data_IF_368246045231
#
_entry.id   IF_368246045231
#
_cell.length_a   1.000
_cell.length_b   1.000
_cell.length_c   1.000
_cell.angle_alpha   90.00
_cell.angle_beta   90.00
_cell.angle_gamma   90.00
#
_symmetry.space_group_name_H-M   'P 1'
#
loop_
_entity.id
_entity.type
_entity.pdbx_description
1 polymer ?
#
# COMPACT_ATOMS: atom_id res chain seq x y z
N UNK A 1 -6.98 -5.16 -3.06
CA UNK A 1 -7.68 -4.08 -2.25
C UNK A 1 -8.93 -3.97 -1.87
N UNK A 2 -9.50 -4.02 -2.51
CA UNK A 2 -10.99 -4.07 -2.39
C UNK A 2 -11.32 -5.56 -1.83
N UNK A 3 -11.23 -6.42 -1.77
CA UNK A 3 -11.70 -7.35 -1.68
C UNK A 3 -11.87 -8.07 -0.25
N UNK A 4 -10.50 -7.60 0.54
CA UNK A 4 -10.17 -7.81 1.63
C UNK A 4 -10.00 -6.48 2.70
N UNK A 5 -10.53 -5.43 2.14
CA UNK A 5 -11.07 -4.09 2.94
C UNK A 5 -11.48 -3.69 4.26
N UNK A 6 -11.62 -3.23 4.96
CA UNK A 6 -13.15 -2.88 5.61
C UNK A 6 -13.56 -1.66 5.22
N UNK A 7 -13.15 -1.29 4.08
CA UNK A 7 -13.47 0.64 3.39
C UNK A 7 -13.40 0.13 1.49
N UNK A 8 -14.53 -0.84 1.73
CA UNK A 8 -14.41 -1.35 0.00
C UNK A 8 -14.90 0.13 -0.84
N UNK A 9 -15.89 0.81 -0.38
CA UNK A 9 -15.93 2.08 -1.05
C UNK A 9 -15.19 2.99 -1.06
N UNK A 10 -14.18 3.10 -0.42
CA UNK A 10 -12.80 4.21 -0.51
C UNK A 10 -12.09 3.44 -1.89
N UNK A 11 -12.44 2.17 -2.40
CA UNK A 11 -11.49 2.38 -3.01
C UNK A 11 -11.70 1.92 -4.85
N UNK A 12 -13.15 2.40 -4.55
CA UNK A 12 -14.33 3.07 -5.77
C UNK A 12 -13.88 4.23 -5.84
N UNK A 13 -13.74 5.23 -4.99
CA UNK A 13 -14.11 6.25 -4.68
C UNK A 13 -12.43 6.78 -5.06
N UNK A 14 -11.21 6.38 -4.69
CA UNK A 14 -9.88 6.77 -5.19
C UNK A 14 -9.78 6.53 -6.64
N UNK A 15 -10.26 5.73 -7.22
CA UNK A 15 -10.65 4.91 -8.78
C UNK A 15 -11.20 5.70 -9.88
N UNK A 16 -11.84 6.77 -8.89
CA UNK A 16 -12.77 7.80 -9.92
C UNK A 16 -13.82 7.03 -10.39
N UNK A 17 -14.51 5.83 -10.31
CA UNK A 17 -15.35 4.88 -10.51
C UNK A 17 -16.75 5.58 -10.15
N UNK A 18 -17.85 5.61 -10.40
CA UNK A 18 -19.34 5.76 -9.71
C UNK A 18 -19.40 4.97 -8.88
N UNK A 19 -19.63 5.72 -7.62
CA UNK A 19 -20.28 4.52 -6.43
C UNK A 19 -20.71 3.70 -6.82
N UNK A 20 -20.18 2.50 -5.64
CA UNK A 20 -20.70 0.94 -5.90
C UNK A 20 -22.32 1.25 -5.39
N UNK A 21 -22.84 0.50 -5.86
CA UNK A 21 -24.54 0.21 -5.55
C UNK A 21 -24.35 -0.88 -4.26
N UNK A 22 -24.89 -0.29 -3.70
CA UNK A 22 -25.33 -1.32 -1.97
C UNK A 22 -25.32 -2.65 -2.81
N UNK A 23 -25.17 -4.05 -2.05
CA UNK A 23 -25.62 -5.06 -2.28
C UNK A 23 -25.28 -5.83 -3.78
N UNK A 24 -24.98 -5.02 -4.71
CA UNK A 24 -24.67 -5.21 -5.93
C UNK A 24 -22.98 -5.71 -5.51
N UNK A 25 -22.45 -7.12 -6.08
CA UNK A 25 -20.89 -7.03 -6.69
C UNK A 25 -20.42 -6.65 -7.45
N UNK A 26 -19.03 -6.58 -7.25
CA UNK A 26 -18.04 -5.91 -7.96
C UNK A 26 -18.69 -6.23 -9.99
N UNK A 27 -18.40 -5.16 -11.00
CA UNK A 27 -18.37 -5.71 -12.11
C UNK A 27 -17.41 -5.74 -12.67
N UNK A 28 -17.14 -6.46 -13.92
CA UNK A 28 -15.40 -6.37 -13.61
C UNK A 28 -15.46 -5.14 -14.84
N UNK A 29 -16.23 -4.34 -15.53
CA UNK A 29 -15.83 -3.01 -15.90
C UNK A 29 -15.22 -1.81 -14.71
N UNK A 30 -15.97 -1.79 -13.35
CA UNK A 30 -15.04 -1.19 -12.69
C UNK A 30 -13.97 -1.91 -11.90
N UNK A 31 -13.58 -3.35 -12.13
CA UNK A 31 -12.75 -3.84 -11.55
C UNK A 31 -11.39 -3.49 -12.60
N UNK A 32 -11.67 -3.71 -13.84
CA UNK A 32 -10.78 -3.06 -14.77
C UNK A 32 -10.21 -1.99 -14.37
N UNK A 33 -11.29 -0.61 -14.19
CA UNK A 33 -11.15 0.93 -14.07
C UNK A 33 -10.20 0.50 -12.72
N UNK A 34 -10.72 0.17 -11.40
CA UNK A 34 -9.55 0.36 -10.30
C UNK A 34 -8.15 0.05 -10.48
N UNK A 35 -8.12 -1.42 -11.16
CA UNK A 35 -6.99 -1.98 -11.59
C UNK A 35 -5.83 -0.92 -12.36
N UNK A 36 -6.62 -0.11 -13.69
CA UNK A 36 -6.14 0.60 -14.12
C UNK A 36 -5.13 1.82 -13.25
N UNK A 37 -5.65 2.15 -12.72
CA UNK A 37 -5.76 3.29 -11.69
C UNK A 37 -4.64 2.66 -10.18
N UNK A 38 -4.52 1.55 -9.79
CA UNK A 38 -3.95 1.03 -9.21
C UNK A 38 -2.42 1.05 -9.22
N UNK A 39 -1.27 1.87 -8.26
CA UNK A 39 -0.05 2.00 -8.82
C UNK A 39 1.01 0.62 -9.23
N UNK A 40 0.58 -0.65 -8.60
CA UNK A 40 1.02 -1.59 -8.98
C UNK A 40 0.88 -1.55 -10.71
N UNK A 41 0.53 -1.05 -11.36
CA UNK A 41 0.55 -1.54 -13.14
C UNK A 41 1.88 -0.55 -13.56
N UNK A 42 1.98 0.32 -12.78
CA UNK A 42 3.53 1.02 -12.65
C UNK A 42 4.86 0.53 -12.21
N UNK A 43 4.60 -0.42 -11.42
CA UNK A 43 5.88 -1.14 -10.54
C UNK A 43 6.65 -1.42 -11.49
N UNK A 44 6.67 -1.35 -12.35
CA UNK A 44 7.92 -1.99 -13.19
C UNK A 44 8.61 -0.50 -13.79
N UNK A 45 8.42 0.44 -13.55
CA UNK A 45 8.90 1.99 -14.10
C UNK A 45 9.16 2.24 -12.62
N UNK A 46 9.34 2.06 -11.55
CA UNK A 46 10.30 2.23 -10.14
C UNK A 46 11.43 2.22 -10.16
N UNK A 47 12.06 3.35 -10.16
CA UNK A 47 13.56 3.37 -10.35
C UNK A 47 14.43 4.23 -8.80
N UNK A 48 13.29 4.79 -8.31
CA UNK A 48 13.72 5.83 -6.42
C UNK A 48 13.53 4.62 -5.28
N UNK A 49 14.34 4.40 -4.59
CA UNK A 49 14.87 3.46 -3.68
C UNK A 49 12.99 4.10 -2.63
N UNK A 50 12.82 2.75 -2.46
CA UNK A 50 11.36 2.73 -1.77
C UNK A 50 11.54 2.23 -0.77
N UNK A 51 10.60 2.95 0.47
CA UNK A 51 10.53 2.07 2.04
C UNK A 51 9.02 2.34 1.82
N UNK A 52 8.50 0.92 2.65
CA UNK A 52 7.29 0.71 2.68
C UNK A 52 7.22 0.48 4.46
N UNK A 53 6.63 1.46 5.12
CA UNK A 53 6.16 1.32 6.30
C UNK A 53 4.24 0.74 6.51
N UNK A 54 3.98 -0.17 7.09
CA UNK A 54 2.72 -0.85 7.09
C UNK A 54 2.52 -1.93 8.53
N UNK A 55 0.98 -1.84 8.95
CA UNK A 55 0.34 -2.51 10.07
C UNK A 55 0.19 -3.88 9.79
N UNK A 56 0.56 -4.86 10.52
CA UNK A 56 -0.25 -6.12 10.19
C UNK A 56 -1.64 -6.10 10.41
N UNK A 57 -2.23 -5.76 11.23
CA UNK A 57 -3.86 -5.96 11.58
C UNK A 57 -4.16 -4.56 10.98
N UNK A 58 -3.82 -4.05 10.36
CA UNK A 58 -4.40 -3.25 9.35
C UNK A 58 -5.73 -3.64 8.45
N UNK A 59 -7.16 -2.68 9.09
CA UNK A 59 -7.90 -3.34 7.70
C UNK A 59 -8.72 -2.79 6.95
N UNK A 60 -8.33 -1.18 7.14
CA UNK A 60 -8.42 -0.36 5.97
C UNK A 60 -7.42 -0.23 5.14
N UNK A 61 -5.99 -0.81 5.26
CA UNK A 61 -5.14 -0.91 3.77
C UNK A 61 -4.56 -2.36 4.39
N UNK A 62 -5.27 -3.47 4.32
CA UNK A 62 -4.47 -4.87 4.59
C UNK A 62 -3.30 -5.17 3.73
N UNK A 63 -2.10 -6.02 4.72
CA UNK A 63 -1.00 -5.92 4.12
C UNK A 63 -0.49 -6.76 2.92
N UNK A 64 -1.09 -6.16 1.73
CA UNK A 64 -0.97 -6.91 0.47
C UNK A 64 0.01 -6.40 -0.65
N UNK A 65 1.35 -5.99 0.09
CA UNK A 65 2.48 -5.41 -0.73
C UNK A 65 3.22 -6.43 -1.48
N UNK A 66 2.94 -7.63 -1.37
CA UNK A 66 3.63 -8.85 -1.79
C UNK A 66 4.10 -8.52 -2.81
N UNK A 67 3.02 -8.37 -4.08
CA UNK A 67 3.23 -7.95 -5.42
C UNK A 67 4.38 -7.21 -6.11
N UNK A 68 4.37 -6.03 -5.09
CA UNK A 68 5.11 -4.63 -5.32
C UNK A 68 6.66 -4.84 -4.60
N UNK A 69 6.56 -5.61 -3.76
CA UNK A 69 8.17 -5.97 -3.17
C UNK A 69 8.87 -6.95 -4.25
N UNK A 70 8.10 -8.20 -4.43
CA UNK A 70 8.82 -8.65 -5.47
C UNK A 70 9.23 -8.55 -7.26
N UNK A 71 8.50 -6.97 -7.40
CA UNK A 71 8.67 -6.28 -8.54
C UNK A 71 10.12 -5.44 -8.19
N UNK A 72 10.12 -4.91 -6.96
CA UNK A 72 11.00 -4.16 -6.78
C UNK A 72 12.44 -4.87 -6.72
N UNK A 73 12.37 -6.13 -5.86
CA UNK A 73 13.66 -7.19 -6.27
C UNK A 73 13.77 -7.32 -7.42
N UNK A 74 13.08 -8.08 -8.34
CA UNK A 74 13.74 -8.17 -9.56
C UNK A 74 14.23 -7.13 -10.51
N UNK A 75 13.46 -6.23 -10.08
CA UNK A 75 13.59 -5.05 -11.19
C UNK A 75 15.52 -4.08 -10.12
N UNK A 76 15.60 -5.19 -8.95
CA UNK A 76 17.00 -4.54 -8.40
C UNK A 76 16.90 -3.32 -7.79
N UNK A 77 15.63 -2.63 -7.41
CA UNK A 77 15.28 -1.79 -6.88
C UNK A 77 16.09 -1.62 -5.26
N UNK A 78 16.80 -0.56 -4.70
CA UNK A 78 16.93 -0.49 -3.43
C UNK A 78 15.38 -0.17 -2.62
N UNK A 79 14.83 -0.91 -1.95
CA UNK A 79 14.22 -1.07 -0.87
C UNK A 79 13.74 -1.45 0.84
N UNK A 80 13.40 -1.34 1.28
CA UNK A 80 12.98 -1.95 2.81
C UNK A 80 11.57 -1.78 3.11
N UNK A 81 11.31 -3.25 3.67
CA UNK A 81 9.70 -2.93 4.57
C UNK A 81 9.97 -3.15 6.43
N UNK A 82 9.26 -1.80 6.39
CA UNK A 82 9.06 -2.41 8.06
C UNK A 82 7.49 -2.52 8.08
N UNK A 83 7.35 -3.92 8.67
CA UNK A 83 6.58 -4.41 8.98
C UNK A 83 6.04 -4.46 10.45
N UNK A 84 4.94 -3.68 10.92
CA UNK A 84 4.42 -3.86 12.85
C UNK A 84 3.46 -5.54 12.54
N UNK A 85 3.37 -6.22 12.55
CA UNK A 85 2.97 -7.62 12.89
C UNK A 85 1.29 -7.21 13.74
N UNK A 86 1.93 -6.18 14.90
CA UNK A 86 0.30 -6.39 16.02
C UNK A 86 0.17 -4.78 15.63
N UNK A 87 0.16 -4.47 14.74
CA UNK A 87 -0.26 -2.70 14.61
C UNK A 87 -1.01 -2.48 13.44
N UNK A 88 -2.41 -1.99 13.70
CA UNK A 88 -3.16 -1.37 12.88
C UNK A 88 -2.90 -0.36 11.93
N UNK A 89 -3.74 0.36 11.44
CA UNK A 89 -3.67 1.48 10.57
C UNK A 89 -2.97 2.79 10.84
N UNK A 90 -3.54 2.95 11.92
CA UNK A 90 -2.48 4.37 13.14
C UNK A 90 -1.25 4.05 13.10
N UNK A 91 -0.49 3.10 13.52
CA UNK A 91 0.87 2.86 14.13
C UNK A 91 0.90 3.88 15.00
N UNK A 92 0.02 3.72 16.08
CA UNK A 92 0.30 4.62 17.33
C UNK A 92 0.86 4.67 18.25
N UNK A 93 1.52 3.13 18.59
CA UNK A 93 2.33 2.54 19.62
C UNK A 93 3.25 3.46 19.40
N UNK A 94 3.64 4.02 20.67
CA UNK A 94 5.06 4.89 21.00
C UNK A 94 6.42 4.69 19.81
N UNK A 95 6.47 2.68 20.30
CA UNK A 95 7.88 2.13 20.00
C UNK A 95 7.69 2.01 18.62
N UNK A 96 6.39 1.50 18.03
CA UNK A 96 6.12 1.72 16.61
C UNK A 96 6.53 2.86 15.85
N UNK A 97 5.96 3.90 16.21
CA UNK A 97 6.65 5.32 15.84
C UNK A 97 7.68 5.81 15.89
N UNK A 98 8.52 6.06 17.06
CA UNK A 98 9.83 6.14 17.34
C UNK A 98 10.54 5.29 15.74
N UNK A 99 10.47 4.27 16.35
CA UNK A 99 11.18 3.27 15.06
C UNK A 99 10.65 3.81 13.29
N UNK A 100 9.39 3.90 13.48
CA UNK A 100 9.12 4.01 11.57
C UNK A 100 9.77 5.72 11.34
N UNK A 101 9.57 6.27 12.74
CA UNK A 101 10.04 7.37 12.38
C UNK A 101 11.40 8.05 11.91
N UNK A 102 12.46 7.17 13.03
CA UNK A 102 13.94 6.85 12.74
C UNK A 102 14.33 6.43 11.62
N UNK A 103 13.33 5.38 11.08
CA UNK A 103 14.10 4.27 10.14
C UNK A 103 13.49 5.70 8.81
N UNK A 104 12.79 6.46 8.77
CA UNK A 104 12.09 7.19 8.13
C UNK A 104 13.23 8.22 7.69
N UNK A 105 13.52 8.88 8.56
CA UNK A 105 14.79 9.88 8.65
C UNK A 105 16.32 9.26 8.35
N UNK A 106 16.80 8.11 8.32
CA UNK A 106 17.55 7.46 7.83
C UNK A 106 17.55 7.15 6.64
N UNK A 107 16.48 6.79 5.86
CA UNK A 107 16.45 6.66 4.96
C UNK A 107 16.23 7.68 3.38
N UNK A 108 15.43 8.94 4.53
CA UNK A 108 16.47 9.96 3.61
C UNK A 108 17.28 10.48 3.68
N UNK A 109 18.24 9.89 4.82
CA UNK A 109 19.42 10.94 4.68
C UNK A 109 20.31 9.90 3.68
N UNK A 110 20.02 8.61 3.55
CA UNK A 110 20.82 7.46 2.83
C UNK A 110 20.87 7.97 1.11
N UNK A 111 19.61 8.41 0.77
CA UNK A 111 19.06 8.11 -0.25
C UNK A 111 18.17 9.33 -1.12
N UNK A 112 17.84 10.32 -0.22
CA UNK A 112 17.29 11.43 -0.32
C UNK A 112 18.65 12.44 -1.67
N UNK A 113 17.45 13.32 -2.25
CA UNK A 113 18.66 13.91 -3.21
C UNK A 113 19.80 15.27 -2.39
#
# INVERSE_FOLDING_TARGET
MYDITDIPDWCAYESNCSSLEPGKALNSELEQAMISKSPIVNAHNIKAPYLLVIGGKDLRVPPHFRALVRTLSVNKVTHKVLYYPDSNHALDEVEVEADFSINSALWFQAHGL
#
